data_IF_592443967308
#
_entry.id   IF_592443967308
#
_cell.length_a   1.000
_cell.length_b   1.000
_cell.length_c   1.000
_cell.angle_alpha   90.00
_cell.angle_beta   90.00
_cell.angle_gamma   90.00
#
_symmetry.space_group_name_H-M   'P 1'
#
loop_
_entity.id
_entity.type
_entity.pdbx_description
1 polymer ?
#
# COMPACT_ATOMS: atom_id res chain seq x y z
N UNK A 1 15.31 0.67 -63.12
CA UNK A 1 14.97 2.34 -62.73
C UNK A 1 13.97 2.17 -61.76
N UNK A 2 14.12 2.61 -60.99
CA UNK A 2 12.37 2.30 -59.92
C UNK A 2 12.24 3.81 -59.43
N UNK A 3 10.66 3.45 -59.52
CA UNK A 3 9.79 4.92 -59.21
C UNK A 3 10.05 5.54 -57.90
N UNK A 4 9.77 6.67 -58.06
CA UNK A 4 10.68 7.65 -56.68
C UNK A 4 9.07 7.66 -55.43
N UNK A 5 9.45 7.36 -54.07
CA UNK A 5 8.56 7.55 -53.32
C UNK A 5 7.88 9.19 -52.65
N UNK A 6 6.72 9.02 -53.45
CA UNK A 6 5.81 10.11 -52.71
C UNK A 6 6.48 10.58 -51.01
N UNK A 7 6.73 11.64 -51.21
CA UNK A 7 6.84 12.71 -49.69
C UNK A 7 5.35 13.25 -49.39
N UNK A 8 5.02 12.68 -48.84
CA UNK A 8 3.88 13.63 -47.79
C UNK A 8 4.51 14.85 -47.27
N UNK A 9 3.54 16.01 -47.03
CA UNK A 9 3.71 17.11 -46.72
C UNK A 9 4.14 17.60 -44.90
N UNK A 10 5.31 17.57 -44.77
CA UNK A 10 4.82 18.64 -43.09
C UNK A 10 4.13 20.02 -43.37
N UNK A 11 3.30 19.89 -42.90
CA UNK A 11 2.60 21.33 -42.41
C UNK A 11 2.31 21.49 -40.96
N UNK A 12 2.84 23.15 -40.63
CA UNK A 12 3.27 23.66 -40.08
C UNK A 12 2.08 23.33 -38.48
N UNK A 13 2.29 23.48 -37.07
CA UNK A 13 1.92 23.65 -36.08
C UNK A 13 1.57 24.80 -35.66
N UNK A 14 0.15 25.23 -35.08
CA UNK A 14 0.08 27.09 -34.67
C UNK A 14 -0.22 26.61 -33.80
N UNK A 15 0.42 27.61 -32.37
CA UNK A 15 0.71 26.94 -30.89
C UNK A 15 -1.17 27.51 -30.22
N UNK A 16 -1.72 26.80 -29.69
CA UNK A 16 -3.33 26.92 -29.12
C UNK A 16 -4.17 26.18 -28.97
N UNK A 17 -4.02 26.03 -27.27
CA UNK A 17 -4.34 25.32 -26.82
C UNK A 17 -5.74 24.35 -26.60
N UNK A 18 -4.91 23.04 -26.46
CA UNK A 18 -5.81 21.91 -26.17
C UNK A 18 -5.43 21.05 -24.88
N UNK A 19 -5.84 21.34 -23.97
CA UNK A 19 -6.18 20.70 -22.61
C UNK A 19 -6.84 19.38 -23.12
N UNK A 20 -5.91 18.51 -23.59
CA UNK A 20 -6.53 17.25 -23.67
C UNK A 20 -5.96 16.59 -22.66
N UNK A 21 -6.65 16.56 -21.46
CA UNK A 21 -6.21 15.47 -20.62
C UNK A 21 -5.46 14.33 -20.87
N UNK A 22 -4.36 14.14 -20.10
CA UNK A 22 -3.32 13.31 -20.97
C UNK A 22 -3.81 12.14 -20.29
N UNK A 23 -3.74 11.04 -21.00
CA UNK A 23 -4.02 9.51 -20.88
C UNK A 23 -2.93 9.34 -19.82
N UNK A 24 -3.52 9.79 -18.79
CA UNK A 24 -2.00 8.66 -17.34
C UNK A 24 -2.35 7.14 -17.77
N UNK A 25 -1.26 6.72 -18.18
CA UNK A 25 -1.11 4.90 -17.70
C UNK A 25 -1.71 5.11 -16.53
N UNK A 26 -3.42 4.02 -16.67
CA UNK A 26 -3.85 3.67 -15.24
C UNK A 26 -2.61 2.88 -15.01
N UNK A 27 -2.29 3.00 -13.69
CA UNK A 27 -1.68 2.23 -12.96
C UNK A 27 -2.66 1.07 -12.66
N UNK A 28 -2.05 -0.25 -12.61
CA UNK A 28 -3.08 -1.05 -11.51
C UNK A 28 -3.05 -0.67 -10.09
N UNK A 29 -3.97 -0.10 -9.97
CA UNK A 29 -4.63 0.21 -8.34
C UNK A 29 -5.16 1.54 -8.39
N UNK A 30 -5.29 2.27 -9.52
CA UNK A 30 -5.59 4.02 -9.46
C UNK A 30 -7.39 3.92 -9.88
N UNK A 31 -7.63 2.91 -8.47
CA UNK A 31 -9.01 3.49 -7.52
C UNK A 31 -8.94 4.48 -6.71
N UNK A 32 -10.19 5.26 -5.83
CA UNK A 32 -10.10 6.07 -4.61
C UNK A 32 -9.19 5.52 -3.63
N UNK A 33 -8.41 4.51 -3.63
CA UNK A 33 -7.47 3.66 -3.00
C UNK A 33 -6.61 4.48 -2.88
N UNK A 34 -5.74 5.05 -3.79
CA UNK A 34 -4.61 5.43 -4.36
C UNK A 34 -4.37 6.46 -3.60
N UNK A 35 -5.40 7.29 -2.97
CA UNK A 35 -5.08 8.27 -1.87
C UNK A 35 -4.75 8.41 -0.78
N UNK A 36 -5.07 7.01 -0.12
CA UNK A 36 -4.59 7.28 1.01
C UNK A 36 -3.09 7.62 1.31
N UNK A 37 -2.93 8.61 2.70
CA UNK A 37 -2.22 9.11 2.62
C UNK A 37 -0.51 7.94 2.78
N UNK A 38 -1.10 7.04 3.28
CA UNK A 38 -0.10 6.23 3.01
C UNK A 38 0.55 5.76 1.70
N UNK A 39 -0.42 5.40 1.08
CA UNK A 39 0.07 5.21 -0.45
C UNK A 39 0.38 5.92 -1.08
N UNK A 40 -0.17 7.03 -1.04
CA UNK A 40 0.39 8.73 -1.42
C UNK A 40 2.13 8.90 -1.40
N UNK A 41 2.28 8.77 -0.10
CA UNK A 41 3.55 8.80 0.82
C UNK A 41 4.85 7.90 0.53
N UNK A 42 4.27 6.66 0.16
CA UNK A 42 5.53 5.28 -0.32
C UNK A 42 5.79 5.32 -1.50
N UNK A 43 4.73 6.16 -2.46
CA UNK A 43 4.71 6.34 -3.80
C UNK A 43 5.23 7.75 -4.35
N UNK A 44 5.91 8.33 -3.12
CA UNK A 44 6.13 9.73 -3.43
C UNK A 44 7.60 9.49 -4.20
N UNK A 45 8.07 10.64 -4.96
CA UNK A 45 9.10 10.98 -5.75
C UNK A 45 10.55 11.77 -4.08
N UNK A 46 9.92 11.85 -3.53
CA UNK A 46 11.00 12.35 -2.63
C UNK A 46 9.98 11.90 -0.67
N UNK A 47 10.40 10.95 -0.74
CA UNK A 47 9.70 10.31 0.66
C UNK A 47 10.17 10.66 1.70
N UNK A 48 9.60 10.67 3.18
CA UNK A 48 10.07 11.09 3.91
C UNK A 48 9.37 10.14 5.27
N UNK A 49 9.60 8.93 5.45
CA UNK A 49 8.60 8.05 5.97
C UNK A 49 9.03 8.46 7.72
N UNK A 50 10.12 8.96 8.13
CA UNK A 50 9.62 9.40 9.85
C UNK A 50 8.88 10.15 9.80
N UNK A 51 8.61 11.69 8.82
CA UNK A 51 7.61 12.36 8.60
C UNK A 51 6.40 11.32 8.86
N UNK A 52 6.44 10.91 7.62
CA UNK A 52 4.79 10.05 7.69
C UNK A 52 4.40 9.30 8.88
N UNK A 53 5.72 8.68 9.37
CA UNK A 53 4.95 7.73 10.25
C UNK A 53 4.87 8.39 11.72
N UNK A 54 5.24 9.77 11.92
CA UNK A 54 5.03 10.69 13.02
C UNK A 54 3.34 11.08 12.89
N UNK A 55 3.28 11.59 11.67
CA UNK A 55 1.96 12.41 11.23
C UNK A 55 0.75 11.14 11.13
N UNK A 56 1.12 9.80 10.67
CA UNK A 56 0.28 8.78 10.90
C UNK A 56 0.09 7.98 12.41
N UNK A 57 0.81 8.32 13.65
CA UNK A 57 0.80 8.44 14.67
C UNK A 57 0.22 9.41 15.53
N UNK A 58 0.27 10.28 15.02
CA UNK A 58 -0.23 12.00 15.29
C UNK A 58 -2.47 11.56 14.79
N UNK A 59 -2.27 10.57 14.00
CA UNK A 59 -3.88 10.14 13.69
C UNK A 59 -4.25 9.25 14.34
N UNK A 60 -3.26 7.94 14.94
CA UNK A 60 -3.65 7.16 15.46
C UNK A 60 -4.08 7.58 17.01
N UNK A 61 -3.08 8.33 17.59
CA UNK A 61 -3.49 8.96 18.79
C UNK A 61 -4.79 9.57 18.93
N UNK A 62 -5.22 9.99 17.34
CA UNK A 62 -6.83 11.08 17.61
C UNK A 62 -8.17 9.52 17.21
N UNK A 63 -7.41 8.84 16.74
CA UNK A 63 -8.63 7.64 16.32
C UNK A 63 -7.77 6.41 15.66
N UNK A 64 -7.23 5.60 16.49
CA UNK A 64 -6.62 4.18 16.84
C UNK A 64 -7.59 3.29 15.59
N UNK A 65 -8.94 3.50 15.64
CA UNK A 65 -9.41 2.58 14.90
C UNK A 65 -9.32 2.70 13.46
N UNK A 66 -9.88 3.70 13.22
CA UNK A 66 -9.90 4.38 11.30
C UNK A 66 -8.27 4.63 11.38
N UNK A 67 -6.69 5.11 11.94
CA UNK A 67 -5.82 5.19 11.64
C UNK A 67 -5.04 3.82 11.36
N UNK A 68 -5.23 2.87 12.71
CA UNK A 68 -5.13 1.87 12.38
C UNK A 68 -5.75 0.50 10.72
N UNK A 69 -6.96 0.97 10.47
CA UNK A 69 -7.48 0.43 9.22
C UNK A 69 -7.13 0.63 7.95
N UNK A 70 -6.50 1.96 8.21
CA UNK A 70 -5.60 2.48 7.36
C UNK A 70 -4.17 1.76 6.94
N UNK A 71 -3.43 1.56 7.52
CA UNK A 71 -2.38 0.84 8.45
C UNK A 71 -2.51 -0.44 7.68
N UNK A 72 -3.91 -1.32 7.67
CA UNK A 72 -4.42 -2.74 7.62
C UNK A 72 -4.43 -2.38 5.87
N UNK A 73 -5.30 -1.71 5.60
CA UNK A 73 -5.60 -1.19 3.89
C UNK A 73 -4.17 -0.88 3.44
N UNK A 74 -3.43 -0.13 3.92
CA UNK A 74 -1.91 -0.08 3.03
C UNK A 74 -1.08 -1.37 2.82
N UNK A 75 -0.93 -2.44 3.72
CA UNK A 75 -0.62 -3.77 3.87
C UNK A 75 -1.34 -4.78 2.01
N UNK A 76 -2.66 -4.76 2.30
CA UNK A 76 -3.38 -5.19 1.27
C UNK A 76 -2.88 -4.39 0.22
N UNK A 77 -3.28 -3.29 -0.20
CA UNK A 77 -2.93 -2.67 -1.41
C UNK A 77 -1.15 -2.92 -1.81
N UNK A 78 -0.37 -3.00 -1.08
CA UNK A 78 1.36 -3.48 -0.86
C UNK A 78 1.04 -5.09 -1.64
N UNK A 79 0.05 -5.48 -1.14
CA UNK A 79 0.11 -6.87 -1.23
C UNK A 79 -1.29 -7.07 -3.18
N UNK A 80 -0.81 -5.75 -3.63
CA UNK A 80 -1.72 -6.15 -4.63
C UNK A 80 -3.21 -6.37 -4.77
N UNK A 81 -3.80 -6.57 -3.23
CA UNK A 81 -5.17 -6.33 -2.98
C UNK A 81 -6.31 -5.22 -3.83
N UNK A 82 -7.25 -5.58 -4.38
CA UNK A 82 -8.35 -4.40 -4.61
C UNK A 82 -8.85 -4.25 -3.38
N UNK A 83 -8.65 -2.48 -3.74
CA UNK A 83 -9.45 -1.76 -2.55
C UNK A 83 -11.03 -2.59 -1.48
N UNK A 84 -11.66 -2.91 -2.73
CA UNK A 84 -12.85 -3.62 -1.92
C UNK A 84 -12.62 -5.08 -1.92
N UNK A 85 -12.85 -5.65 -1.37
CA UNK A 85 -13.42 -5.25 0.50
C UNK A 85 -12.26 -4.09 1.01
N UNK A 86 -12.66 -3.03 2.22
CA UNK A 86 -12.08 -2.13 2.72
C UNK A 86 -12.10 -2.80 4.34
N UNK A 87 -11.24 -2.73 4.89
CA UNK A 87 -11.28 -2.76 6.52
C UNK A 87 -11.72 -1.23 7.27
N UNK A 88 -12.38 -1.50 7.69
CA UNK A 88 -12.69 -0.18 8.60
C UNK A 88 -12.33 0.26 9.77
N UNK A 89 -12.10 1.37 10.29
CA UNK A 89 -12.51 1.84 11.72
C UNK A 89 -13.04 0.83 13.27
N UNK A 90 -14.04 0.76 12.59
CA UNK A 90 -14.94 -0.80 12.77
C UNK A 90 -15.01 -1.98 13.16
N UNK A 91 -14.33 -2.77 12.28
CA UNK A 91 -13.85 -3.88 12.27
C UNK A 91 -12.32 -3.98 13.26
N UNK A 92 -11.36 -2.69 13.25
CA UNK A 92 -10.99 -2.66 14.17
C UNK A 92 -11.17 -2.55 15.66
N UNK A 93 -11.56 -1.99 15.91
CA UNK A 93 -12.30 -1.74 17.03
C UNK A 93 -13.61 -3.09 18.12
N UNK A 94 -14.19 -3.76 16.88
CA UNK A 94 -15.21 -4.09 17.42
C UNK A 94 -15.19 -5.51 17.00
N UNK A 95 -14.20 -6.05 16.26
CA UNK A 95 -13.98 -7.40 15.70
C UNK A 95 -12.89 -8.34 15.82
N UNK A 96 -13.22 -9.54 15.67
CA UNK A 96 -12.29 -10.40 15.47
C UNK A 96 -10.93 -10.35 14.42
N UNK A 97 -9.45 -10.18 14.47
CA UNK A 97 -8.80 -9.59 13.48
C UNK A 97 -8.86 -10.72 12.37
N UNK A 98 -8.99 -12.34 12.83
CA UNK A 98 -9.33 -13.50 12.07
C UNK A 98 -10.63 -13.60 11.47
N UNK A 99 -11.35 -12.77 11.90
CA UNK A 99 -13.01 -13.32 11.65
C UNK A 99 -12.65 -12.02 10.35
N UNK A 100 -12.32 -10.86 10.59
CA UNK A 100 -12.23 -9.45 9.15
C UNK A 100 -11.15 -10.39 7.77
N UNK A 101 -10.01 -10.90 8.23
CA UNK A 101 -9.05 -11.28 7.52
C UNK A 101 -9.69 -12.24 6.50
N UNK A 102 -10.27 -13.45 6.95
CA UNK A 102 -10.80 -14.69 6.43
C UNK A 102 -12.11 -14.23 5.31
N UNK A 103 -13.04 -12.64 5.64
CA UNK A 103 -13.95 -12.05 5.09
C UNK A 103 -13.23 -11.58 4.25
N UNK A 104 -12.25 -10.90 4.17
CA UNK A 104 -11.72 -10.12 2.95
C UNK A 104 -11.04 -11.15 2.10
N UNK A 105 -10.44 -12.32 2.48
CA UNK A 105 -9.94 -13.27 1.24
C UNK A 105 -11.28 -14.01 0.88
N UNK A 106 -12.14 -14.18 1.62
CA UNK A 106 -13.41 -15.06 0.85
C UNK A 106 -14.29 -14.17 0.10
N UNK A 107 -13.97 -13.07 0.15
CA UNK A 107 -14.42 -11.49 -1.13
C UNK A 107 -13.20 -11.96 -1.81
N UNK A 108 -12.38 -11.65 -1.83
CA UNK A 108 -11.30 -11.64 -3.32
C UNK A 108 -10.85 -12.76 -3.61
N UNK A 109 -11.19 -13.86 -3.26
CA UNK A 109 -10.85 -15.06 -3.81
C UNK A 109 -12.47 -15.42 -4.69
N UNK A 110 -14.02 -14.62 -4.60
CA UNK A 110 -15.08 -14.49 -5.39
C UNK A 110 -14.33 -13.98 -6.63
N UNK A 111 -13.90 -12.43 -6.01
CA UNK A 111 -13.78 -11.30 -7.25
C UNK A 111 -12.22 -12.51 -8.19
N UNK A 112 -11.05 -12.85 -7.33
CA UNK A 112 -10.36 -13.37 -8.44
C UNK A 112 -11.01 -14.66 -9.53
N UNK A 113 -11.75 -15.68 -9.00
CA UNK A 113 -12.45 -16.81 -9.52
C UNK A 113 -13.76 -16.11 -10.96
N UNK A 114 -14.33 -15.14 -10.22
CA UNK A 114 -15.24 -14.06 -11.59
C UNK A 114 -14.44 -13.20 -12.04
N UNK A 115 -12.98 -12.67 -12.20
CA UNK A 115 -12.54 -11.96 -12.79
C UNK A 115 -11.12 -12.65 -13.28
N UNK A 116 -10.52 -13.47 -13.03
CA UNK A 116 -9.51 -14.33 -14.02
C UNK A 116 -8.55 -13.54 -12.97
N UNK A 117 -8.34 -13.40 -11.90
CA UNK A 117 -7.24 -12.24 -11.41
C UNK A 117 -6.12 -13.05 -10.53
N UNK A 118 -4.93 -13.21 -10.86
CA UNK A 118 -4.11 -13.79 -9.91
C UNK A 118 -3.26 -12.52 -9.06
N UNK A 119 -3.84 -12.81 -7.81
CA UNK A 119 -2.89 -11.91 -6.63
C UNK A 119 -1.46 -12.39 -6.32
N UNK A 120 -0.88 -11.67 -7.27
CA UNK A 120 0.79 -11.90 -7.52
C UNK A 120 1.32 -10.55 -6.68
N UNK A 121 2.17 -10.44 -5.20
CA UNK A 121 2.43 -9.57 -5.02
C UNK A 121 3.70 -8.47 -6.18
N UNK A 122 3.17 -7.97 -6.81
CA UNK A 122 3.88 -7.17 -7.79
C UNK A 122 4.91 -5.95 -7.09
N UNK A 123 4.41 -5.51 -6.33
CA UNK A 123 5.02 -4.21 -5.78
C UNK A 123 6.61 -4.84 -4.63
N UNK A 124 6.26 -5.55 -4.47
CA UNK A 124 7.70 -6.22 -3.63
C UNK A 124 8.74 -6.58 -4.66
N UNK A 125 8.38 -7.03 -5.42
CA UNK A 125 8.82 -8.32 -6.21
C UNK A 125 8.93 -7.77 -8.00
N UNK A 126 7.94 -6.79 -8.07
CA UNK A 126 8.82 -6.03 -9.41
C UNK A 126 9.80 -5.12 -9.51
N UNK A 127 10.80 -5.02 -10.39
CA UNK A 127 11.52 -4.70 -10.82
C UNK A 127 11.47 -3.80 -11.82
N UNK A 128 10.02 -2.70 -12.06
CA UNK A 128 9.91 -1.77 -12.71
C UNK A 128 9.72 -0.47 -11.44
N UNK A 129 9.80 1.05 -12.13
CA UNK A 129 10.46 2.11 -12.20
C UNK A 129 9.58 2.42 -10.42
N UNK A 130 7.59 1.66 -10.51
CA UNK A 130 6.68 2.17 -9.83
C UNK A 130 7.33 1.65 -8.32
N UNK A 131 7.44 -0.38 -8.87
CA UNK A 131 7.61 -1.02 -7.70
C UNK A 131 9.00 -0.91 -6.99
N UNK A 132 10.19 0.05 -7.44
CA UNK A 132 11.49 0.03 -6.63
C UNK A 132 11.16 0.95 -5.99
N UNK A 133 10.18 2.09 -5.86
CA UNK A 133 9.85 3.08 -4.78
C UNK A 133 9.26 2.46 -3.73
N UNK A 134 8.17 1.31 -3.75
CA UNK A 134 7.54 0.85 -2.85
C UNK A 134 8.30 0.21 -1.89
N UNK A 135 9.01 -0.78 -2.78
CA UNK A 135 9.77 -1.48 -2.40
C UNK A 135 10.98 -1.03 -1.15
N UNK A 136 11.59 0.45 -1.86
CA UNK A 136 12.63 0.81 -0.30
C UNK A 136 11.60 1.65 0.40
N UNK A 137 10.41 2.20 0.25
CA UNK A 137 9.88 3.22 1.41
C UNK A 137 8.87 2.27 2.37
N UNK A 138 7.95 1.09 1.69
CA UNK A 138 7.30 0.30 2.67
C UNK A 138 8.32 -0.63 3.76
N UNK A 139 9.25 -1.13 3.49
CA UNK A 139 9.90 -1.30 4.82
C UNK A 139 10.88 -0.31 5.82
N UNK A 140 10.89 0.92 5.02
CA UNK A 140 11.17 2.30 5.65
C UNK A 140 10.42 2.37 6.51
N UNK A 141 8.70 2.65 6.17
CA UNK A 141 7.96 3.04 7.13
C UNK A 141 7.95 2.46 8.11
N UNK A 142 7.57 1.26 8.28
CA UNK A 142 7.76 0.26 9.55
C UNK A 142 9.03 0.87 10.06
N UNK A 143 10.10 0.32 9.86
CA UNK A 143 10.98 0.82 10.34
C UNK A 143 10.99 2.18 11.62
N UNK A 144 10.85 3.09 10.34
CA UNK A 144 10.56 4.42 11.49
C UNK A 144 9.36 4.62 11.97
N UNK A 145 8.19 3.74 11.63
CA UNK A 145 7.03 3.24 12.78
C UNK A 145 7.32 3.18 14.25
N UNK A 146 8.52 2.10 14.11
CA UNK A 146 8.76 1.65 15.45
C UNK A 146 9.43 2.47 16.41
N UNK A 147 10.44 3.23 15.25
CA UNK A 147 11.40 4.01 15.92
C UNK A 147 10.89 5.49 16.28
N UNK A 148 9.77 5.93 15.72
CA UNK A 148 9.39 7.26 16.35
C UNK A 148 8.24 6.92 17.49
N UNK A 149 7.46 5.83 17.39
CA UNK A 149 6.37 5.69 18.51
C UNK A 149 6.90 5.99 19.93
N UNK A 150 6.02 7.06 20.62
CA UNK A 150 5.87 7.03 21.73
C UNK A 150 6.25 5.67 23.01
N UNK A 151 6.88 5.23 23.35
CA UNK A 151 7.57 3.75 24.34
C UNK A 151 5.88 3.49 24.85
N UNK A 152 5.27 4.31 25.57
CA UNK A 152 4.07 3.89 25.86
C UNK A 152 3.26 3.50 24.91
N UNK A 153 2.70 4.68 23.68
CA UNK A 153 1.51 4.08 23.26
C UNK A 153 1.85 2.70 22.01
N UNK A 154 3.54 2.51 22.07
CA UNK A 154 4.19 1.42 20.80
C UNK A 154 4.18 0.06 21.90
N UNK A 155 4.44 0.13 23.53
CA UNK A 155 3.65 -0.99 24.18
C UNK A 155 2.32 -1.47 24.07
N UNK A 156 1.55 -0.10 25.05
CA UNK A 156 0.47 -0.84 25.51
C UNK A 156 -0.95 -0.27 24.59
N UNK A 157 -0.86 0.05 22.95
CA UNK A 157 -1.74 0.06 22.49
C UNK A 157 -1.04 -0.40 20.70
N UNK A 158 -0.15 -0.27 20.49
CA UNK A 158 -0.21 -0.46 18.58
C UNK A 158 0.82 -1.64 18.92
N UNK A 159 1.96 -1.96 19.14
CA UNK A 159 2.10 -3.61 19.65
C UNK A 159 1.14 -4.31 19.55
N UNK A 160 -0.23 -4.66 20.94
CA UNK A 160 -0.98 -5.37 20.90
C UNK A 160 -2.10 -5.32 19.40
N UNK A 161 -2.11 -4.72 19.36
CA UNK A 161 -3.08 -4.26 17.99
C UNK A 161 -1.95 -4.88 16.59
N UNK A 162 -1.04 -4.25 16.43
CA UNK A 162 -0.20 -4.73 15.43
C UNK A 162 0.31 -6.44 15.86
N UNK A 163 0.08 -7.12 16.44
CA UNK A 163 0.58 -8.28 16.81
C UNK A 163 -0.93 -9.04 16.57
N UNK A 164 -1.94 -9.28 16.85
CA UNK A 164 -3.17 -9.65 16.37
C UNK A 164 -3.38 -9.76 15.32
N UNK A 165 -3.10 -8.34 14.46
CA UNK A 165 -3.13 -8.82 12.95
C UNK A 165 -2.61 -8.69 12.18
N UNK A 166 -1.18 -8.52 12.65
CA UNK A 166 -0.41 -9.58 11.52
C UNK A 166 -0.23 -11.11 11.70
N UNK A 167 -0.30 -11.48 12.40
CA UNK A 167 -0.99 -12.91 12.73
C UNK A 167 -1.96 -13.32 11.86
N UNK A 168 -3.21 -12.54 12.22
CA UNK A 168 -3.98 -12.64 11.20
C UNK A 168 -4.29 -12.62 9.56
N UNK A 169 -3.01 -11.66 9.09
CA UNK A 169 -2.79 -11.87 7.61
C UNK A 169 -1.31 -12.55 7.22
N UNK A 170 -0.77 -13.11 8.19
CA UNK A 170 0.23 -14.81 7.85
C UNK A 170 -0.75 -15.79 8.04
N UNK A 171 -1.42 -15.81 8.79
CA UNK A 171 -2.09 -16.85 8.58
C UNK A 171 -3.40 -17.49 7.83
N UNK A 172 -3.96 -16.42 7.18
CA UNK A 172 -4.71 -16.13 5.62
C UNK A 172 -4.05 -16.88 4.31
N UNK A 173 -5.33 -16.98 4.21
CA UNK A 173 -4.42 -18.05 2.64
C UNK A 173 -3.75 -17.46 1.38
N UNK A 174 -4.19 -16.09 1.66
CA UNK A 174 -3.66 -15.54 0.43
C UNK A 174 -2.05 -15.51 0.97
N UNK A 175 -1.46 -15.88 -0.08
CA UNK A 175 0.35 -16.27 -0.28
C UNK A 175 0.54 -14.25 -0.48
N UNK A 176 -0.16 -13.63 -1.40
CA UNK A 176 0.26 -12.03 -1.15
C UNK A 176 0.22 -11.45 0.21
N UNK A 177 -0.78 -11.51 0.66
CA UNK A 177 -0.78 -10.98 1.98
C UNK A 177 -0.01 -11.52 2.99
N UNK A 178 -0.10 -12.84 3.21
CA UNK A 178 1.21 -13.67 3.93
C UNK A 178 2.54 -12.87 3.67
N UNK A 179 2.56 -12.56 2.84
CA UNK A 179 4.45 -12.22 2.53
C UNK A 179 5.01 -10.61 2.91
N UNK A 180 3.71 -9.88 2.09
CA UNK A 180 3.79 -8.40 2.75
C UNK A 180 3.65 -7.90 4.40
N UNK A 181 2.71 -8.66 5.34
CA UNK A 181 2.32 -9.09 6.65
C UNK A 181 3.70 -9.52 6.91
N UNK A 182 4.42 -10.66 7.04
CA UNK A 182 5.59 -10.84 6.92
C UNK A 182 6.57 -10.05 6.94
N UNK A 183 6.64 -9.16 5.86
CA UNK A 183 7.86 -8.03 5.64
C UNK A 183 7.40 -6.74 6.21
N UNK A 184 6.41 -6.53 6.61
CA UNK A 184 6.02 -5.31 7.41
C UNK A 184 6.20 -5.57 9.38
N UNK A 185 6.33 -7.17 9.39
CA UNK A 185 6.42 -7.68 10.81
C UNK A 185 7.77 -7.63 11.19
N UNK A 186 8.83 -8.04 9.75
CA UNK A 186 10.20 -8.44 10.08
C UNK A 186 10.90 -6.50 10.40
N UNK A 187 10.46 -5.50 9.51
CA UNK A 187 10.71 -4.31 9.97
C UNK A 187 10.66 -3.55 10.94
N UNK A 188 9.25 -4.01 11.16
CA UNK A 188 8.82 -3.40 12.80
C UNK A 188 9.94 -3.37 13.58
N UNK A 189 10.26 -5.02 13.65
CA UNK A 189 10.98 -5.10 14.73
C UNK A 189 12.03 -4.85 14.53
N UNK A 190 12.59 -4.47 13.13
CA UNK A 190 14.16 -4.23 13.24
C UNK A 190 14.34 -2.46 13.67
N UNK A 191 12.94 -1.84 13.20
CA UNK A 191 12.66 -0.57 13.95
C UNK A 191 12.85 -0.45 15.50
N UNK A 192 12.16 -1.69 16.25
CA UNK A 192 12.45 -1.51 17.58
C UNK A 192 13.33 -2.04 18.05
N UNK A 193 14.30 -3.06 17.81
CA UNK A 193 15.65 -3.17 17.86
C UNK A 193 16.79 -1.70 17.99
N UNK A 194 16.46 -0.09 17.00
CA UNK A 194 17.03 0.37 17.24
C UNK A 194 16.68 1.58 17.81
N UNK A 195 15.51 1.40 18.69
CA UNK A 195 15.24 2.09 19.97
C UNK A 195 15.56 1.75 21.26
N UNK A 196 16.29 0.49 21.18
CA UNK A 196 16.77 0.07 22.08
C UNK A 196 18.53 -0.23 22.50
N UNK A 197 18.72 0.25 21.30
CA UNK A 197 20.36 1.24 21.39
C UNK A 197 20.58 1.83 21.85
#
# INVERSE_FOLDING_TARGET
ETPPRMRAPRVAGDPGNFDSEGCRPRARGGGPAGDSPLIVAVRSRRPDMSRTAREWLTRFSKDSGCAFAELVSFVLVVADVPFCPSVEGQDVSNRDPHEVVEELVAALALEATSKGADFVPQWLASRERGGLRVRENFPAFWRSLAADAPRQTLIVELLPLLRSWILALADCRLRSVRYVGTVAAVYLVEGLSVQHS
#
